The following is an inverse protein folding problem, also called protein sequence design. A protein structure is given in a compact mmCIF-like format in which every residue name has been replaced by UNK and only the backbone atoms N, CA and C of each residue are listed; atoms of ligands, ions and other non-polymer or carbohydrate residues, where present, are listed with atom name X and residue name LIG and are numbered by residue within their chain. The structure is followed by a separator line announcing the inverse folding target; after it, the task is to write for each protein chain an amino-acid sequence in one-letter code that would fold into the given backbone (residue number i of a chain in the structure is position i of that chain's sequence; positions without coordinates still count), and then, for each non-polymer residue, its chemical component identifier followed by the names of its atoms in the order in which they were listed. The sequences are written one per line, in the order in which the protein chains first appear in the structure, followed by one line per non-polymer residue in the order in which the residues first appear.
data_IF_096783280401
#
_entry.id   IF_096783280401
#
_cell.length_a   1.000
_cell.length_b   1.000
_cell.length_c   1.000
_cell.angle_alpha   90.00
_cell.angle_beta   90.00
_cell.angle_gamma   90.00
#
_symmetry.space_group_name_H-M   'P 1'
#
loop_
_entity.id
_entity.type
_entity.pdbx_description
1 polymer ?
#
# COMPACT_ATOMS: atom_id res chain seq x y z
N UNK A 1 -31.15 -98.51 -10.85
CA UNK A 1 -31.42 -97.34 -12.19
C UNK A 1 -30.53 -97.05 -11.93
N UNK A 2 -29.46 -96.10 -12.09
CA UNK A 2 -28.35 -95.65 -11.88
C UNK A 2 -28.68 -94.06 -12.50
N UNK A 3 -28.41 -92.89 -12.03
CA UNK A 3 -28.38 -91.48 -12.39
C UNK A 3 -26.93 -91.04 -12.27
N UNK A 4 -25.90 -91.21 -13.06
CA UNK A 4 -24.70 -90.43 -12.92
C UNK A 4 -24.34 -89.12 -12.61
N UNK A 5 -23.81 -88.95 -11.75
CA UNK A 5 -23.68 -87.40 -11.16
C UNK A 5 -22.36 -86.97 -12.04
N UNK A 6 -22.77 -85.86 -12.78
CA UNK A 6 -21.77 -85.63 -13.77
C UNK A 6 -20.64 -84.62 -13.34
N UNK A 7 -19.51 -84.36 -12.99
CA UNK A 7 -18.72 -84.04 -12.46
C UNK A 7 -17.91 -83.07 -14.02
N UNK A 8 -18.47 -81.67 -14.07
CA UNK A 8 -17.35 -80.70 -14.88
C UNK A 8 -15.92 -80.38 -13.89
N UNK A 9 -15.05 -80.61 -14.75
CA UNK A 9 -13.76 -80.40 -14.35
C UNK A 9 -13.32 -78.75 -15.03
N UNK A 10 -13.48 -77.45 -13.96
CA UNK A 10 -13.17 -76.38 -14.38
C UNK A 10 -11.77 -76.21 -14.79
N UNK A 11 -11.25 -76.57 -16.05
CA UNK A 11 -10.10 -75.17 -17.10
C UNK A 11 -9.62 -74.27 -16.36
N UNK A 12 -8.57 -74.04 -15.83
CA UNK A 12 -8.17 -72.96 -15.23
C UNK A 12 -8.08 -71.72 -16.04
N UNK A 13 -8.69 -70.57 -15.77
CA UNK A 13 -8.87 -69.61 -16.71
C UNK A 13 -7.14 -68.42 -16.55
N UNK A 14 -6.92 -68.73 -17.65
CA UNK A 14 -5.59 -67.96 -17.86
C UNK A 14 -5.72 -66.45 -17.62
N UNK A 15 -4.79 -65.91 -16.69
CA UNK A 15 -5.15 -64.40 -16.36
C UNK A 15 -4.81 -63.72 -17.42
N UNK A 16 -5.86 -62.93 -18.07
CA UNK A 16 -5.68 -61.71 -19.34
C UNK A 16 -5.17 -60.71 -18.64
N UNK A 17 -3.29 -60.60 -19.34
CA UNK A 17 -2.77 -59.50 -19.15
C UNK A 17 -3.58 -58.14 -19.40
N UNK A 18 -4.10 -57.02 -18.49
CA UNK A 18 -4.41 -56.16 -19.20
C UNK A 18 -3.29 -55.16 -19.75
N UNK A 19 -3.67 -54.43 -21.26
CA UNK A 19 -2.19 -53.79 -21.86
C UNK A 19 -2.43 -52.89 -20.94
N UNK A 20 -0.81 -52.21 -20.78
CA UNK A 20 -0.40 -50.88 -20.38
C UNK A 20 -0.60 -49.90 -21.28
N UNK A 21 -1.33 -49.05 -20.40
CA UNK A 21 -1.75 -47.71 -20.42
C UNK A 21 -0.66 -47.00 -21.03
N UNK A 22 -0.72 -46.62 -22.31
CA UNK A 22 0.33 -45.00 -22.75
C UNK A 22 0.19 -44.10 -21.60
N UNK A 23 1.21 -43.95 -20.75
CA UNK A 23 1.50 -43.28 -20.19
C UNK A 23 0.90 -41.53 -21.30
N UNK A 24 0.60 -40.84 -20.70
CA UNK A 24 0.00 -39.44 -21.37
C UNK A 24 1.83 -38.47 -21.25
N UNK A 25 1.82 -37.24 -21.69
CA UNK A 25 3.24 -37.43 -21.79
C UNK A 25 2.95 -36.28 -20.70
N UNK A 26 3.32 -36.49 -19.75
CA UNK A 26 3.11 -35.35 -18.31
C UNK A 26 4.44 -34.22 -18.36
N UNK A 27 3.81 -33.64 -18.94
CA UNK A 27 5.47 -32.15 -18.58
C UNK A 27 4.32 -31.14 -19.55
N UNK A 28 3.57 -30.27 -18.95
CA UNK A 28 3.11 -28.89 -18.78
C UNK A 28 4.23 -28.38 -18.10
N UNK A 29 5.52 -28.30 -18.54
CA UNK A 29 6.24 -27.28 -17.69
C UNK A 29 5.40 -26.18 -17.67
N UNK A 30 5.13 -25.95 -16.27
CA UNK A 30 4.68 -24.39 -15.68
C UNK A 30 5.74 -23.93 -15.23
N UNK A 31 5.27 -22.56 -16.18
CA UNK A 31 6.60 -21.91 -16.37
C UNK A 31 6.12 -20.94 -15.10
N UNK A 32 7.38 -21.03 -13.92
CA UNK A 32 7.62 -20.41 -12.77
C UNK A 32 7.12 -18.78 -13.05
N UNK A 33 5.95 -18.29 -12.83
CA UNK A 33 5.82 -16.49 -13.00
C UNK A 33 6.32 -16.01 -12.20
N UNK A 34 7.12 -15.01 -13.03
CA UNK A 34 8.40 -14.04 -12.45
C UNK A 34 7.67 -13.52 -11.27
N UNK A 35 8.18 -13.22 -9.81
CA UNK A 35 7.82 -12.70 -9.08
C UNK A 35 7.76 -10.94 -9.24
N UNK A 36 6.44 -10.50 -9.16
CA UNK A 36 6.57 -8.94 -9.02
C UNK A 36 7.56 -8.24 -8.59
N UNK A 37 8.31 -7.45 -8.78
CA UNK A 37 8.84 -6.22 -8.62
C UNK A 37 8.55 -5.53 -7.14
N UNK A 38 9.41 -4.80 -6.35
CA UNK A 38 8.93 -3.99 -5.09
C UNK A 38 8.43 -2.84 -5.62
N UNK A 39 6.96 -2.32 -5.38
CA UNK A 39 6.98 -0.79 -5.31
C UNK A 39 7.67 -0.12 -4.47
N UNK A 40 9.17 0.78 -4.80
CA UNK A 40 9.87 1.62 -3.45
C UNK A 40 9.85 2.81 -4.10
N UNK A 41 9.19 4.43 -3.51
CA UNK A 41 9.58 5.24 -3.59
C UNK A 41 11.53 5.39 -3.45
N UNK A 42 12.00 6.07 -4.56
CA UNK A 42 12.81 6.55 -4.64
C UNK A 42 13.51 8.14 -4.88
N UNK A 43 12.45 8.76 -4.61
CA UNK A 43 12.78 10.52 -5.03
C UNK A 43 12.79 11.06 -3.74
N UNK A 44 12.90 11.84 -3.64
CA UNK A 44 13.41 13.05 -2.84
C UNK A 44 12.29 13.32 -1.51
N UNK A 45 12.42 13.17 -0.64
CA UNK A 45 11.77 13.70 0.73
C UNK A 45 12.37 14.47 1.42
N UNK A 46 11.39 15.78 2.39
CA UNK A 46 11.77 15.46 3.32
C UNK A 46 10.71 15.30 4.69
N UNK A 47 11.84 15.01 5.97
CA UNK A 47 11.89 14.71 6.96
C UNK A 47 11.53 15.68 8.05
N UNK A 48 10.50 15.88 9.03
CA UNK A 48 10.24 17.20 9.20
C UNK A 48 9.94 16.89 10.82
N UNK A 49 10.39 17.80 11.72
CA UNK A 49 10.31 17.16 12.99
C UNK A 49 10.01 18.33 13.80
N UNK A 50 10.64 19.85 13.93
CA UNK A 50 9.41 20.64 14.39
C UNK A 50 9.00 21.05 14.00
N UNK A 51 7.83 21.83 15.05
CA UNK A 51 7.08 23.00 14.23
C UNK A 51 7.31 23.69 12.81
N UNK A 52 8.37 24.67 12.85
CA UNK A 52 8.57 25.62 12.26
C UNK A 52 9.07 25.30 10.97
N UNK A 53 10.05 24.12 11.19
CA UNK A 53 10.02 23.06 9.94
C UNK A 53 8.50 22.60 9.10
N UNK A 54 7.78 22.10 9.91
CA UNK A 54 6.57 21.37 9.30
C UNK A 54 5.78 22.73 8.67
N UNK A 55 5.52 24.15 9.13
CA UNK A 55 4.52 25.20 9.47
C UNK A 55 5.31 25.60 8.07
N UNK A 56 6.62 25.77 7.46
CA UNK A 56 7.39 26.43 6.58
C UNK A 56 7.31 25.60 5.26
N UNK A 57 7.03 24.29 5.26
CA UNK A 57 7.43 23.74 4.34
C UNK A 57 5.76 23.41 3.69
N UNK A 58 4.74 23.53 4.65
CA UNK A 58 3.39 23.40 4.48
C UNK A 58 2.76 24.80 3.97
N UNK A 59 3.62 25.91 4.07
CA UNK A 59 3.24 27.31 3.93
C UNK A 59 3.65 27.22 2.17
N UNK A 60 5.01 26.59 1.34
CA UNK A 60 5.30 26.55 0.44
C UNK A 60 4.86 25.12 -0.42
N UNK A 61 4.05 24.46 0.36
CA UNK A 61 2.68 23.58 -0.36
C UNK A 61 1.79 24.24 -0.60
N UNK A 62 1.16 24.77 -0.19
CA UNK A 62 -0.06 25.51 0.02
C UNK A 62 0.06 26.64 -1.43
N UNK A 63 1.36 27.36 -1.11
CA UNK A 63 1.75 28.32 -2.36
C UNK A 63 1.79 27.41 -3.45
N UNK A 64 2.01 26.38 -3.46
CA UNK A 64 2.52 25.70 -5.05
C UNK A 64 0.84 25.05 -5.33
N UNK A 65 1.10 24.38 -6.90
CA UNK A 65 -0.17 24.28 -7.43
C UNK A 65 -1.04 22.73 -7.36
N UNK A 66 0.04 21.79 -5.98
CA UNK A 66 -0.72 20.99 -5.65
C UNK A 66 -2.21 20.54 -4.95
N UNK A 67 -2.81 19.87 -5.85
CA UNK A 67 -4.44 19.52 -5.18
C UNK A 67 -4.50 18.04 -5.08
N UNK A 68 -3.42 17.35 -5.21
CA UNK A 68 -3.84 15.95 -4.89
C UNK A 68 -2.36 15.09 -3.95
N UNK A 69 -2.82 14.80 -3.33
CA UNK A 69 -1.77 13.89 -1.99
C UNK A 69 -2.22 12.27 -1.90
N UNK A 70 -1.07 11.43 -1.82
CA UNK A 70 -1.01 9.98 -1.68
C UNK A 70 -1.03 10.60 -0.04
N UNK A 71 -1.86 9.93 0.70
CA UNK A 71 -1.79 9.92 2.04
C UNK A 71 -1.84 8.62 3.13
N UNK A 72 -0.81 8.99 3.88
CA UNK A 72 -0.80 7.67 4.82
C UNK A 72 -0.30 8.28 6.04
N UNK A 73 -0.39 7.49 7.29
CA UNK A 73 -0.44 7.59 8.71
C UNK A 73 0.31 6.52 9.71
N UNK A 74 1.13 6.93 10.14
CA UNK A 74 1.97 6.10 11.47
C UNK A 74 2.18 6.02 12.44
N UNK A 75 1.56 5.28 13.59
CA UNK A 75 1.71 5.16 14.90
C UNK A 75 2.62 4.22 15.72
N UNK A 76 2.81 4.25 17.11
CA UNK A 76 3.52 3.18 17.68
C UNK A 76 2.28 2.18 18.27
N UNK A 77 2.51 1.01 18.13
CA UNK A 77 1.77 -0.32 18.47
C UNK A 77 2.16 -0.67 19.63
N UNK A 78 1.02 -0.73 20.59
CA UNK A 78 1.34 -1.14 22.12
C UNK A 78 1.03 -2.77 21.99
N UNK A 79 1.94 -3.48 22.08
CA UNK A 79 0.78 -4.94 22.56
C UNK A 79 0.53 -5.19 24.08
N UNK A 80 -0.46 -4.30 24.26
CA UNK A 80 -1.33 -4.46 25.31
C UNK A 80 -2.68 -4.91 25.27
N UNK A 81 -3.37 -5.89 25.95
CA UNK A 81 -4.87 -5.29 25.94
C UNK A 81 -5.53 -4.40 26.25
N UNK A 82 -6.91 -3.89 25.69
CA UNK A 82 -7.41 -2.51 26.10
C UNK A 82 -7.47 -1.41 24.97
N UNK A 83 -8.42 -0.52 24.95
CA UNK A 83 -8.39 0.81 24.20
C UNK A 83 -7.62 1.46 24.14
N UNK A 84 -6.87 1.59 25.28
CA UNK A 84 -5.52 2.22 25.55
C UNK A 84 -3.79 1.19 25.06
N UNK A 85 -4.06 0.40 23.87
CA UNK A 85 -3.10 -0.39 23.30
C UNK A 85 -2.64 0.56 21.94
N UNK A 86 -3.37 1.17 21.71
CA UNK A 86 -3.55 2.36 20.37
C UNK A 86 -2.62 3.54 20.68
N UNK A 87 -1.15 3.79 19.82
CA UNK A 87 -0.80 4.94 20.43
C UNK A 87 -1.08 5.95 19.61
N UNK A 88 -1.14 6.93 19.82
CA UNK A 88 -1.31 8.46 19.23
C UNK A 88 -0.65 8.19 18.00
N UNK A 89 -1.36 8.75 16.64
CA UNK A 89 -0.74 9.36 15.46
C UNK A 89 0.38 9.83 15.46
N UNK A 90 1.86 9.36 15.14
CA UNK A 90 2.62 10.03 15.03
C UNK A 90 3.52 10.51 14.23
N UNK A 91 3.33 10.20 12.98
CA UNK A 91 3.23 10.50 11.38
C UNK A 91 2.58 10.27 10.44
N UNK A 92 2.65 11.80 9.53
CA UNK A 92 1.90 12.13 8.63
C UNK A 92 2.78 12.04 7.38
N UNK A 93 2.68 11.12 6.29
CA UNK A 93 2.68 11.44 5.22
C UNK A 93 2.08 12.07 3.92
N UNK A 94 2.67 12.70 3.11
CA UNK A 94 2.15 13.56 1.59
C UNK A 94 3.13 12.85 0.81
N UNK A 95 2.92 12.07 -0.09
CA UNK A 95 3.46 12.58 -1.59
C UNK A 95 2.67 13.44 -2.64
N UNK A 96 3.26 13.88 -3.53
CA UNK A 96 2.75 14.69 -4.42
C UNK A 96 3.29 14.97 -5.54
N UNK A 97 2.87 15.59 -6.83
CA UNK A 97 4.03 15.71 -7.42
C UNK A 97 3.55 17.74 -8.42
N UNK A 98 5.00 17.51 -8.48
CA UNK A 98 5.28 18.83 -9.37
C UNK A 98 5.98 18.91 -10.28
N UNK A 99 5.35 19.95 -12.01
CA UNK A 99 6.14 19.89 -12.51
C UNK A 99 7.18 20.89 -12.71
N UNK A 100 7.32 21.86 -11.80
CA UNK A 100 8.56 22.54 -11.33
C UNK A 100 8.51 22.63 -9.88
N UNK A 101 9.97 22.73 -9.19
CA UNK A 101 10.11 22.94 -7.70
C UNK A 101 9.37 24.24 -7.48
N UNK A 102 9.64 25.45 -7.84
CA UNK A 102 9.57 26.95 -7.66
C UNK A 102 9.98 27.24 -6.17
N UNK A 103 9.52 27.65 -5.29
CA UNK A 103 9.57 27.44 -3.96
C UNK A 103 10.02 26.78 -3.24
N UNK A 104 9.71 25.46 -3.85
CA UNK A 104 9.92 23.92 -3.08
C UNK A 104 10.92 23.43 -2.83
N UNK A 105 12.20 24.35 -4.09
CA UNK A 105 13.43 24.04 -4.37
C UNK A 105 14.41 24.54 -3.41
N UNK A 106 13.66 25.65 -2.15
CA UNK A 106 14.81 25.70 -1.29
C UNK A 106 15.14 24.93 0.14
N UNK A 107 13.88 23.98 0.14
CA UNK A 107 13.76 22.79 1.22
C UNK A 107 14.78 21.97 0.95
N UNK A 108 14.81 21.43 2.23
CA UNK A 108 16.56 20.53 2.54
C UNK A 108 16.23 19.23 2.22
N UNK A 109 16.11 18.75 0.60
CA UNK A 109 15.77 17.71 -0.04
C UNK A 109 16.64 17.19 0.28
N UNK A 110 15.96 15.89 0.47
CA UNK A 110 17.04 14.27 0.85
C UNK A 110 16.64 13.29 0.09
N UNK A 111 17.25 12.59 -0.59
CA UNK A 111 17.16 11.09 -1.71
C UNK A 111 16.78 9.73 -0.62
N UNK A 112 16.17 9.54 -1.09
CA UNK A 112 15.71 8.16 -0.19
C UNK A 112 16.69 7.10 -0.71
N UNK A 113 16.82 6.62 -1.59
CA UNK A 113 17.97 5.72 -2.24
C UNK A 113 19.08 7.15 -2.89
N UNK A 114 19.97 6.87 -3.64
CA UNK A 114 20.45 7.23 -4.65
C UNK A 114 19.33 8.24 -5.66
N UNK A 115 20.74 9.49 -5.88
CA UNK A 115 20.03 10.55 -6.36
C UNK A 115 18.86 10.49 -7.74
N UNK A 116 18.05 9.36 -7.74
CA UNK A 116 17.25 9.18 -8.75
C UNK A 116 16.02 9.93 -8.63
N UNK A 117 15.23 10.67 -9.61
CA UNK A 117 14.56 11.39 -9.66
C UNK A 117 13.48 10.60 -10.12
N UNK A 118 11.99 10.56 -9.30
CA UNK A 118 10.78 9.85 -9.51
C UNK A 118 9.84 10.76 -10.34
N UNK A 119 9.77 10.41 -11.84
CA UNK A 119 9.14 11.33 -12.59
C UNK A 119 7.80 10.59 -12.66
N UNK A 120 7.02 11.28 -13.37
CA UNK A 120 5.48 10.98 -14.72
C UNK A 120 5.53 11.86 -15.66
N UNK A 121 4.35 11.43 -16.51
CA UNK A 121 3.88 12.91 -17.07
C UNK A 121 3.39 14.08 -16.12
N UNK A 122 3.55 14.09 -15.31
CA UNK A 122 2.59 15.59 -14.24
C UNK A 122 3.56 16.07 -13.34
N UNK A 123 5.06 15.50 -13.54
CA UNK A 123 6.24 16.11 -13.30
C UNK A 123 6.82 14.76 -12.35
N UNK A 124 7.82 15.31 -11.28
CA UNK A 124 8.40 14.67 -10.52
C UNK A 124 7.73 14.45 -8.75
N UNK A 125 7.62 13.12 -8.37
CA UNK A 125 7.00 12.85 -7.00
C UNK A 125 7.99 13.60 -6.09
N UNK A 126 7.08 13.95 -4.92
CA UNK A 126 8.30 14.35 -4.22
C UNK A 126 7.42 13.48 -2.68
N UNK A 127 7.90 13.56 -1.47
CA UNK A 127 7.31 13.16 -0.43
C UNK A 127 7.24 14.24 1.41
N UNK A 128 6.47 14.51 1.94
CA UNK A 128 6.99 15.06 3.18
C UNK A 128 6.62 13.70 4.24
N UNK A 129 7.19 13.63 5.10
CA UNK A 129 7.43 12.76 6.24
C UNK A 129 7.29 13.92 7.16
N UNK A 130 6.07 14.10 8.07
CA UNK A 130 5.77 14.90 9.25
C UNK A 130 5.40 14.63 10.71
N UNK A 131 6.60 14.50 11.24
CA UNK A 131 6.72 13.74 12.66
C UNK A 131 6.34 14.87 13.70
N UNK A 132 4.49 14.67 13.33
CA UNK A 132 3.49 15.45 14.43
C UNK A 132 3.49 15.08 16.03
N UNK A 133 4.36 13.75 15.98
CA UNK A 133 4.89 13.44 17.74
C UNK A 133 5.58 14.37 18.06
N UNK A 134 6.46 15.00 17.43
CA UNK A 134 7.21 16.55 18.35
C UNK A 134 6.95 17.39 17.74
N UNK A 135 6.35 17.50 16.11
CA UNK A 135 6.35 18.86 16.01
C UNK A 135 4.73 19.73 16.29
N UNK A 136 3.94 18.46 16.46
CA UNK A 136 2.47 18.70 16.60
C UNK A 136 1.89 19.37 15.36
N UNK A 137 0.63 20.12 15.40
CA UNK A 137 -0.18 20.48 14.28
C UNK A 137 0.42 21.68 13.63
N UNK A 138 1.13 22.36 13.16
CA UNK A 138 1.50 23.79 13.04
C UNK A 138 0.10 24.06 11.83
N UNK A 139 -0.38 25.75 11.70
CA UNK A 139 -1.30 26.06 11.16
C UNK A 139 -1.19 25.45 9.51
N UNK A 140 -0.46 26.19 9.08
CA UNK A 140 -0.34 25.64 7.65
C UNK A 140 -0.37 23.88 7.58
N UNK A 141 -0.21 22.73 8.22
CA UNK A 141 -0.53 22.05 8.55
C UNK A 141 -2.11 21.50 8.35
N UNK A 142 -2.70 22.19 9.48
CA UNK A 142 -4.04 21.77 9.54
C UNK A 142 -4.91 22.61 8.48
N UNK A 143 -4.42 23.42 7.99
CA UNK A 143 -4.75 24.41 6.46
C UNK A 143 -4.95 23.29 5.70
N UNK A 144 -4.11 22.56 5.43
CA UNK A 144 -3.63 21.00 4.04
C UNK A 144 -4.73 20.13 4.49
N UNK A 145 -5.01 19.58 5.68
CA UNK A 145 -5.86 18.84 6.04
C UNK A 145 -6.68 18.94 6.38
N UNK A 146 -7.60 20.47 6.43
CA UNK A 146 -9.02 20.60 6.22
C UNK A 146 -9.08 21.44 5.16
N UNK A 147 -8.62 21.36 4.02
CA UNK A 147 -8.63 22.06 2.65
C UNK A 147 -9.59 21.19 1.84
N UNK A 148 -10.68 21.47 1.10
CA UNK A 148 -11.70 20.97 0.18
C UNK A 148 -10.69 21.45 -0.99
N UNK A 149 -9.95 21.89 -1.40
CA UNK A 149 -9.36 22.27 -2.69
C UNK A 149 -8.08 20.81 -2.84
N UNK A 150 -7.52 20.08 -1.92
CA UNK A 150 -6.53 19.51 -1.90
C UNK A 150 -7.43 17.92 -1.72
N UNK A 151 -7.03 17.25 -2.52
CA UNK A 151 -7.27 15.61 -2.43
C UNK A 151 -6.77 14.79 -1.91
N UNK A 152 -6.97 13.82 -0.78
CA UNK A 152 -5.82 13.04 0.14
C UNK A 152 -6.37 11.31 -0.30
N UNK A 153 -5.63 11.41 -1.28
CA UNK A 153 -6.16 9.53 -1.54
C UNK A 153 -5.21 8.35 -0.50
N UNK A 154 -5.47 7.80 0.31
CA UNK A 154 -5.28 6.67 1.50
C UNK A 154 -5.74 5.04 0.84
N UNK A 155 -5.21 4.19 1.21
CA UNK A 155 -6.40 2.89 1.33
C UNK A 155 -7.22 2.70 2.80
N UNK A 156 -8.33 2.68 2.71
CA UNK A 156 -9.31 2.10 3.93
C UNK A 156 -9.26 3.83 4.61
N UNK A 157 -8.43 4.74 4.33
CA UNK A 157 -8.72 5.82 4.82
C UNK A 157 -9.73 6.52 5.24
N UNK A 158 -10.78 6.27 5.58
CA UNK A 158 -11.89 5.99 6.31
C UNK A 158 -11.51 5.98 7.96
N UNK A 159 -10.62 5.04 8.66
CA UNK A 159 -10.27 4.67 10.06
C UNK A 159 -8.94 5.47 10.16
N UNK A 160 -8.41 5.74 9.24
CA UNK A 160 -7.08 6.86 9.78
C UNK A 160 -7.42 8.44 9.62
N UNK A 161 -8.64 8.39 9.04
CA UNK A 161 -9.68 9.83 9.27
C UNK A 161 -10.24 10.03 10.64
N UNK A 162 -11.20 8.67 10.69
CA UNK A 162 -11.44 8.52 12.36
C UNK A 162 -10.60 9.04 13.44
N UNK A 163 -9.26 8.08 13.46
CA UNK A 163 -7.95 7.94 14.35
C UNK A 163 -7.80 9.37 14.57
N UNK A 164 -7.27 10.08 13.14
CA UNK A 164 -6.43 11.20 13.61
C UNK A 164 -7.20 12.54 14.03
N UNK A 165 -8.90 12.37 13.77
CA UNK A 165 -9.80 13.45 14.02
C UNK A 165 -9.78 13.07 15.84
N UNK A 166 -9.62 12.03 16.64
CA UNK A 166 -9.86 11.21 17.86
C UNK A 166 -8.45 12.05 18.70
N UNK A 167 -7.21 11.84 17.72
CA UNK A 167 -5.67 12.22 18.60
C UNK A 167 -5.75 13.33 18.17
N UNK A 168 -6.08 13.93 17.58
CA UNK A 168 -6.19 15.98 17.58
C UNK A 168 -7.10 16.76 17.16
N UNK A 169 -7.98 15.91 17.34
CA UNK A 169 -9.74 17.32 17.20
C UNK A 169 -9.39 17.89 15.76
N UNK A 170 -8.68 17.36 14.76
CA UNK A 170 -8.83 17.59 13.45
C UNK A 170 -9.27 16.83 12.49
N UNK A 171 -10.42 17.69 11.57
CA UNK A 171 -11.67 16.64 10.91
C UNK A 171 -10.38 16.71 9.67
N UNK A 172 -10.39 15.87 8.72
CA UNK A 172 -10.05 15.66 7.73
C UNK A 172 -10.68 15.88 6.23
N UNK A 173 -10.49 16.99 5.45
CA UNK A 173 -10.95 17.48 4.34
C UNK A 173 -11.03 16.40 3.02
N UNK A 174 -11.65 16.15 1.96
CA UNK A 174 -11.53 15.53 1.00
C UNK A 174 -10.62 14.00 0.79
N UNK A 175 -10.73 13.69 2.53
CA UNK A 175 -10.10 12.03 2.19
C UNK A 175 -10.85 10.89 0.99
N UNK A 176 -10.72 10.80 0.04
CA UNK A 176 -10.68 9.78 -0.94
C UNK A 176 -10.01 8.62 -0.80
N UNK A 177 -10.74 7.45 -0.36
CA UNK A 177 -10.70 6.30 -0.17
C UNK A 177 -10.60 5.65 -1.29
N UNK A 178 -9.27 5.12 -2.21
CA UNK A 178 -8.72 4.44 -2.64
C UNK A 178 -9.44 3.09 -3.28
N UNK A 179 -9.74 2.40 -1.92
CA UNK A 179 -11.06 0.97 -2.28
C UNK A 179 -12.45 1.43 -3.00
N UNK A 180 -12.68 2.62 -2.72
CA UNK A 180 -13.94 3.09 -3.13
C UNK A 180 -13.94 2.96 -4.68
N UNK A 181 -12.62 3.89 -5.03
CA UNK A 181 -12.76 4.64 -6.62
C UNK A 181 -12.64 2.79 -7.41
N UNK A 182 -11.27 1.52 -6.30
CA UNK A 182 -10.99 0.41 -7.23
C UNK A 182 -12.40 -0.44 -7.11
N UNK A 183 -13.62 -0.13 -6.00
CA UNK A 183 -14.52 -0.90 -5.99
C UNK A 183 -15.71 -0.80 -7.57
N UNK A 184 -15.89 -0.02 -7.87
CA UNK A 184 -16.81 0.80 -9.12
C UNK A 184 -15.62 0.67 -10.29
N UNK A 185 -14.52 0.55 -10.54
CA UNK A 185 -13.73 -0.28 -11.53
C UNK A 185 -14.28 -1.48 -12.11
N UNK A 186 -14.09 -1.28 -13.71
CA UNK A 186 -15.02 -2.43 -14.41
C UNK A 186 -14.41 -3.75 -14.04
N UNK A 187 -12.73 -3.93 -13.87
CA UNK A 187 -11.89 -4.46 -14.37
C UNK A 187 -12.01 -5.11 -12.73
N UNK A 188 -12.36 -4.76 -11.80
CA UNK A 188 -11.95 -5.23 -10.41
C UNK A 188 -13.53 -5.86 -10.39
N UNK A 189 -14.61 -5.39 -10.21
CA UNK A 189 -15.97 -5.87 -10.66
C UNK A 189 -15.88 -6.94 -11.46
N UNK A 190 -15.26 -7.15 -12.36
CA UNK A 190 -15.17 -8.58 -13.28
C UNK A 190 -14.18 -9.33 -12.84
N UNK A 191 -13.53 -8.86 -11.91
CA UNK A 191 -12.56 -9.85 -11.41
C UNK A 191 -13.31 -10.82 -9.97
N UNK A 192 -13.62 -9.79 -9.15
CA UNK A 192 -13.81 -10.04 -7.78
C UNK A 192 -15.61 -9.39 -7.52
N UNK A 193 -16.15 -9.44 -8.40
CA UNK A 193 -17.57 -8.94 -8.14
C UNK A 193 -17.71 -7.77 -7.33
N UNK A 194 -19.01 -7.21 -6.81
CA UNK A 194 -19.31 -6.04 -6.81
C UNK A 194 -19.44 -6.14 -5.16
N UNK A 195 -19.09 -7.00 -4.41
CA UNK A 195 -19.53 -7.41 -3.01
C UNK A 195 -17.91 -6.74 -2.79
N UNK A 196 -17.19 -6.99 -3.50
CA UNK A 196 -15.49 -6.67 -2.73
C UNK A 196 -15.09 -5.21 -2.80
N UNK A 197 -15.40 -4.72 -1.72
CA UNK A 197 -15.33 -3.03 -1.23
C UNK A 197 -13.96 -2.58 -0.75
N UNK A 198 -13.03 -3.67 0.07
CA UNK A 198 -11.47 -3.61 0.90
C UNK A 198 -10.77 -3.96 0.35
N UNK A 199 -9.80 -3.18 0.20
CA UNK A 199 -8.40 -4.50 -0.26
C UNK A 199 -7.27 -3.27 0.34
N UNK A 200 -6.40 -4.55 0.21
CA UNK A 200 -4.89 -3.78 1.25
C UNK A 200 -4.27 -2.65 -0.36
N UNK A 201 -3.39 -1.89 0.30
CA UNK A 201 -2.76 -1.09 -0.82
C UNK A 201 -1.77 -1.91 -1.71
N UNK A 202 -1.46 -3.43 -0.98
CA UNK A 202 -0.60 -4.11 -1.78
C UNK A 202 -1.34 -5.13 -2.57
N UNK A 203 -2.84 -5.46 -2.73
CA UNK A 203 -3.85 -5.82 -3.73
C UNK A 203 -4.19 -5.10 -4.78
N UNK A 204 -4.46 -3.42 -4.62
CA UNK A 204 -4.52 -2.41 -5.43
C UNK A 204 -3.11 -2.47 -6.34
N UNK A 205 -2.15 -2.40 -5.46
CA UNK A 205 -0.94 -1.62 -6.47
C UNK A 205 -0.32 -3.21 -7.09
N UNK A 206 -0.30 -4.61 -6.73
CA UNK A 206 -0.27 -5.92 -7.55
C UNK A 206 -1.59 -5.92 -9.06
N UNK A 207 -2.68 -4.92 -8.63
CA UNK A 207 -4.10 -5.21 -9.84
C UNK A 207 -3.26 -4.57 -10.72
N UNK A 208 -3.00 -3.11 -10.13
CA UNK A 208 -3.02 -1.57 -11.11
C UNK A 208 -1.64 -1.11 -11.71
N UNK A 209 -0.75 -1.62 -10.95
CA UNK A 209 0.77 -1.35 -10.89
C UNK A 209 1.46 -2.70 -11.32
N UNK A 210 1.18 -4.08 -10.91
CA UNK A 210 2.08 -4.92 -11.39
C UNK A 210 3.12 -5.39 -10.57
N UNK A 211 3.07 -4.37 -9.14
CA UNK A 211 4.23 -4.37 -8.35
C UNK A 211 3.57 -4.58 -7.02
N UNK A 212 4.52 -5.47 -6.02
CA UNK A 212 4.51 -5.63 -4.69
C UNK A 212 4.77 -4.72 -3.62
N UNK A 213 4.23 -4.68 -2.59
CA UNK A 213 4.48 -3.74 -1.77
C UNK A 213 5.23 -4.04 -0.38
N UNK A 214 6.33 -3.51 0.26
CA UNK A 214 7.17 -4.26 1.32
C UNK A 214 6.04 -4.19 2.53
N UNK A 215 6.41 -5.78 2.96
CA UNK A 215 5.58 -6.13 4.02
C UNK A 215 6.35 -6.55 5.28
N UNK A 216 7.22 -6.24 5.43
CA UNK A 216 8.36 -6.02 7.01
C UNK A 216 7.42 -5.42 8.13
N UNK A 217 6.90 -6.42 8.68
CA UNK A 217 6.23 -6.08 10.02
C UNK A 217 7.40 -6.03 11.28
N UNK A 218 8.57 -5.77 11.24
CA UNK A 218 9.25 -5.02 12.01
C UNK A 218 9.31 -3.82 11.37
N UNK A 219 9.26 -3.13 10.67
CA UNK A 219 9.27 -2.11 10.49
C UNK A 219 8.11 -0.92 10.37
N UNK A 220 6.47 -1.86 9.96
CA UNK A 220 4.94 -1.56 10.44
C UNK A 220 4.87 -1.19 11.72
N UNK A 221 5.17 -2.58 12.50
CA UNK A 221 4.84 -2.50 13.58
C UNK A 221 5.72 -1.73 14.74
N UNK A 222 6.99 -1.34 14.02
CA UNK A 222 8.01 -0.62 14.64
C UNK A 222 7.63 0.46 15.71
N UNK A 223 8.44 1.40 16.52
CA UNK A 223 8.28 2.54 17.23
C UNK A 223 8.43 3.50 16.50
N UNK A 224 7.29 4.22 16.09
CA UNK A 224 7.09 5.76 15.44
C UNK A 224 7.61 6.73 15.74
N UNK A 225 7.53 6.74 17.24
CA UNK A 225 7.35 8.23 17.88
C UNK A 225 9.08 8.50 18.15
N UNK A 226 9.92 7.48 18.07
CA UNK A 226 11.54 7.53 18.42
C UNK A 226 12.10 9.21 17.81
N UNK A 227 12.72 9.71 18.16
CA UNK A 227 13.37 10.71 17.86
C UNK A 227 14.19 11.19 16.70
N UNK A 228 14.27 10.16 16.03
CA UNK A 228 14.96 9.73 14.82
C UNK A 228 14.63 8.69 14.03
N UNK A 229 13.51 8.07 12.64
CA UNK A 229 13.51 7.26 11.96
C UNK A 229 14.65 6.67 11.57
N UNK A 230 14.34 5.26 11.22
CA UNK A 230 15.54 4.69 10.83
C UNK A 230 15.27 5.06 8.85
N UNK A 231 16.17 4.66 8.24
CA UNK A 231 15.89 4.43 6.41
C UNK A 231 14.86 3.54 6.32
N UNK A 232 15.31 2.42 6.66
CA UNK A 232 13.53 1.50 6.31
C UNK A 232 12.72 2.22 6.98
N UNK A 233 12.09 3.21 8.04
CA UNK A 233 11.08 3.84 8.15
C UNK A 233 10.79 4.54 7.16
N UNK A 234 11.39 5.57 6.70
CA UNK A 234 11.44 6.48 5.87
C UNK A 234 11.19 6.13 4.64
N UNK A 235 12.22 4.91 3.97
CA UNK A 235 11.77 4.55 2.62
C UNK A 235 9.84 3.74 2.89
N UNK A 236 9.76 3.28 4.15
CA UNK A 236 8.57 2.64 4.24
C UNK A 236 7.05 3.52 3.76
N UNK A 237 7.33 4.67 5.06
CA UNK A 237 6.69 5.72 4.89
C UNK A 237 6.27 6.17 3.49
N UNK A 238 7.31 6.45 2.70
CA UNK A 238 7.25 7.23 1.61
C UNK A 238 6.76 6.41 0.32
N UNK A 239 7.10 5.22 0.50
CA UNK A 239 6.48 4.31 -0.55
C UNK A 239 4.70 3.86 -0.43
N UNK A 240 4.40 4.02 1.27
CA UNK A 240 2.74 3.91 1.03
C UNK A 240 1.88 4.91 0.45
N UNK A 241 2.91 6.39 0.54
CA UNK A 241 2.05 7.51 0.42
C UNK A 241 2.04 7.35 -1.09
N UNK A 242 3.21 7.46 -1.49
CA UNK A 242 3.20 7.00 -3.43
C UNK A 242 2.50 5.87 -3.75
N UNK A 243 2.35 5.08 -3.52
CA UNK A 243 1.96 3.78 -3.47
C UNK A 243 0.23 3.91 -3.71
N UNK A 244 -0.14 4.86 -2.62
CA UNK A 244 -1.71 5.63 -2.52
C UNK A 244 -1.91 6.74 -4.08
N UNK A 245 -1.22 7.19 -3.92
CA UNK A 245 -0.94 8.17 -4.93
C UNK A 245 -1.45 7.59 -6.53
N UNK A 246 -0.46 6.93 -6.78
CA UNK A 246 -0.51 6.16 -8.30
C UNK A 246 -1.08 5.30 -8.57
N UNK A 247 -1.49 4.30 -7.53
CA UNK A 247 -2.89 3.45 -7.29
C UNK A 247 -3.92 4.26 -7.74
N UNK A 248 -4.53 5.49 -7.11
CA UNK A 248 -5.66 6.09 -7.21
C UNK A 248 -5.91 6.71 -8.62
N UNK A 249 -4.46 7.21 -9.53
CA UNK A 249 -4.39 7.84 -10.46
C UNK A 249 -4.37 6.49 -11.78
N UNK A 250 -4.49 5.47 -11.50
CA UNK A 250 -4.25 4.34 -12.43
C UNK A 250 -5.65 3.61 -12.32
N UNK A 251 -6.74 3.80 -11.13
CA UNK A 251 -8.13 3.38 -11.30
C UNK A 251 -8.75 4.28 -12.70
#
# INVERSE_FOLDING_TARGET
MAVTRAQSKASPLKRRQSPRGRALPSTISKKKKAIPKLLSFKGRYLYLKTRDEVEAACKKLLESAVTELGFDMEWRVLFKKGPENIGKTALLQFCFTVEELGSLADLPWRYVDEEVECKSSKGVFLCFLLHIHHSGLSENLVRILTSDQINKYGVNIGSDVIKLAKDTGVRISNAIDVCHLASQNARIVKRYGNNKLRFSLNDLSMFFLNMRMDKDARVRLGNWEREDLDYCKIKYACSDAYASLKVARSI
#
